data_IF_944591774229
#
_entry.id   IF_944591774229
#
_cell.length_a   1.000
_cell.length_b   1.000
_cell.length_c   1.000
_cell.angle_alpha   90.00
_cell.angle_beta   90.00
_cell.angle_gamma   90.00
#
_symmetry.space_group_name_H-M   'P 1'
#
loop_
_entity.id
_entity.type
_entity.pdbx_description
1 polymer ?
#
# COMPACT_ATOMS: atom_id res chain seq x y z
N UNK A 1 9.27 -19.15 41.65
CA UNK A 1 7.75 -17.99 40.99
C UNK A 1 8.05 -18.14 39.48
N UNK A 2 7.02 -19.08 39.14
CA UNK A 2 7.52 -19.78 37.54
C UNK A 2 6.65 -18.33 36.83
N UNK A 3 7.20 -17.81 35.96
CA UNK A 3 6.77 -16.79 35.04
C UNK A 3 6.07 -17.69 33.85
N UNK A 4 5.03 -17.11 33.72
CA UNK A 4 4.21 -18.40 32.19
C UNK A 4 4.85 -17.55 31.40
N UNK A 5 5.61 -18.53 30.54
CA UNK A 5 6.14 -18.26 29.15
C UNK A 5 5.26 -17.73 28.41
N UNK A 6 5.06 -16.41 28.01
CA UNK A 6 4.24 -15.83 26.62
C UNK A 6 5.68 -15.59 25.66
N UNK A 7 4.50 -16.28 24.62
CA UNK A 7 4.99 -16.27 22.93
C UNK A 7 5.68 -14.79 22.23
N UNK A 8 6.81 -14.91 22.01
CA UNK A 8 7.08 -13.47 21.55
C UNK A 8 7.36 -13.56 20.61
N UNK A 9 7.16 -12.51 19.73
CA UNK A 9 6.78 -12.66 18.14
C UNK A 9 7.32 -11.15 17.46
N UNK A 10 8.24 -11.12 16.56
CA UNK A 10 8.53 -10.02 15.86
C UNK A 10 8.35 -9.73 14.22
N UNK A 11 7.94 -8.47 14.00
CA UNK A 11 7.79 -8.30 12.56
C UNK A 11 8.71 -7.12 12.43
N UNK A 12 9.65 -7.55 11.10
CA UNK A 12 10.54 -6.65 10.25
C UNK A 12 10.18 -6.41 9.27
N UNK A 13 10.09 -5.25 8.45
CA UNK A 13 9.75 -4.79 7.47
C UNK A 13 11.16 -3.72 6.73
N UNK A 14 11.55 -4.04 5.45
CA UNK A 14 12.24 -2.83 5.00
C UNK A 14 11.84 -2.57 3.75
N UNK A 15 11.88 -1.10 3.68
CA UNK A 15 11.18 -1.27 2.01
C UNK A 15 12.18 -1.51 0.59
N UNK A 16 13.76 -1.33 1.16
CA UNK A 16 14.64 -1.81 0.54
C UNK A 16 15.39 -2.67 0.74
N UNK A 17 15.57 -3.57 -0.92
CA UNK A 17 16.67 -4.91 -0.16
C UNK A 17 17.73 -4.64 0.50
N UNK A 18 18.44 -3.25 0.30
CA UNK A 18 19.39 -2.90 0.84
C UNK A 18 19.90 -2.05 2.01
N UNK A 19 18.40 -1.59 2.30
CA UNK A 19 18.63 -1.95 3.98
C UNK A 19 18.78 -2.80 4.61
N UNK A 20 19.50 -3.08 5.94
CA UNK A 20 19.66 -3.84 6.58
C UNK A 20 18.70 -4.73 7.54
N UNK A 21 17.93 -5.44 7.47
CA UNK A 21 17.01 -5.68 8.21
C UNK A 21 17.68 -6.11 9.83
N UNK A 22 18.63 -6.63 9.91
CA UNK A 22 19.48 -7.11 11.02
C UNK A 22 18.98 -5.48 12.32
N UNK A 23 19.12 -4.62 11.64
CA UNK A 23 19.47 -3.29 12.83
C UNK A 23 17.98 -3.53 13.52
N UNK A 24 17.01 -4.07 12.74
CA UNK A 24 15.52 -3.73 13.72
C UNK A 24 15.89 -5.32 14.61
N UNK A 25 16.28 -5.86 13.94
CA UNK A 25 15.97 -7.60 14.78
C UNK A 25 17.43 -6.94 16.20
N UNK A 26 18.48 -6.77 16.06
CA UNK A 26 19.19 -6.38 17.06
C UNK A 26 18.78 -5.37 18.11
N UNK A 27 17.96 -4.56 17.65
CA UNK A 27 16.81 -3.86 18.86
C UNK A 27 16.35 -4.60 19.40
N UNK A 28 15.02 -4.85 18.87
CA UNK A 28 13.81 -5.94 19.19
C UNK A 28 14.78 -6.99 20.26
N UNK A 29 15.86 -7.67 20.04
CA UNK A 29 16.51 -8.53 20.80
C UNK A 29 16.70 -8.00 22.28
N UNK A 30 17.39 -6.66 21.70
CA UNK A 30 18.34 -6.12 23.11
C UNK A 30 16.81 -5.73 23.96
N UNK A 31 15.87 -4.74 23.28
CA UNK A 31 14.51 -4.62 24.19
C UNK A 31 13.65 -5.69 24.83
N UNK A 32 13.62 -6.67 23.98
CA UNK A 32 12.74 -8.27 24.73
C UNK A 32 14.10 -8.68 25.58
N UNK A 33 15.19 -8.77 25.82
CA UNK A 33 16.31 -10.11 26.33
C UNK A 33 17.24 -10.44 25.32
N UNK A 34 18.37 -10.45 25.62
CA UNK A 34 18.49 -11.28 24.51
C UNK A 34 19.09 -12.89 24.63
N UNK A 35 18.16 -13.29 25.77
CA UNK A 35 17.99 -14.62 26.69
C UNK A 35 16.34 -15.40 26.53
N UNK A 36 15.49 -14.42 25.81
CA UNK A 36 14.36 -14.62 25.48
C UNK A 36 14.04 -15.31 23.39
N UNK A 37 13.26 -16.15 23.67
CA UNK A 37 12.94 -16.76 22.34
C UNK A 37 12.05 -15.44 22.08
N UNK A 38 12.74 -15.59 20.38
CA UNK A 38 11.86 -14.62 19.73
C UNK A 38 11.89 -15.17 17.98
N UNK A 39 10.74 -15.30 17.67
CA UNK A 39 10.37 -15.76 16.59
C UNK A 39 9.99 -14.73 15.39
N UNK A 40 10.79 -14.52 14.63
CA UNK A 40 10.91 -13.33 13.31
C UNK A 40 10.46 -13.38 12.60
N UNK A 41 9.51 -12.92 11.61
CA UNK A 41 8.73 -12.70 10.37
C UNK A 41 9.48 -11.22 9.81
N UNK A 42 9.85 -11.70 8.22
CA UNK A 42 10.52 -10.56 8.25
C UNK A 42 10.11 -10.13 6.47
N UNK A 43 9.78 -9.02 6.28
CA UNK A 43 9.22 -8.83 4.65
C UNK A 43 10.91 -7.80 4.20
N UNK A 44 11.26 -8.16 3.27
CA UNK A 44 12.50 -7.63 2.35
C UNK A 44 11.79 -7.16 1.55
N UNK A 45 12.44 -5.75 0.67
CA UNK A 45 12.42 -4.99 -0.33
C UNK A 45 10.80 -4.48 -0.35
N UNK A 46 9.38 -4.49 0.88
CA UNK A 46 8.62 -4.74 0.52
C UNK A 46 7.47 -3.31 0.89
N UNK A 47 6.91 -2.47 0.16
CA UNK A 47 7.19 -1.10 0.34
C UNK A 47 5.77 -0.96 1.46
N UNK A 48 5.80 -0.09 2.15
CA UNK A 48 4.96 0.34 3.45
C UNK A 48 3.56 0.53 2.52
N UNK A 49 3.18 1.10 1.43
CA UNK A 49 2.01 0.98 0.49
C UNK A 49 1.11 -0.42 0.16
N UNK A 50 1.97 -1.19 0.42
CA UNK A 50 1.11 -2.88 0.18
C UNK A 50 0.66 -3.12 1.34
N UNK A 51 -0.64 -3.68 1.17
CA UNK A 51 -1.59 -3.81 2.46
C UNK A 51 -0.92 -4.83 3.43
N UNK A 52 -0.89 -5.09 4.75
CA UNK A 52 -0.15 -6.12 5.78
C UNK A 52 -0.41 -7.08 5.52
N UNK A 53 -1.93 -7.41 4.66
CA UNK A 53 -2.16 -8.96 4.84
C UNK A 53 -1.70 -9.82 3.31
N UNK A 54 -1.19 -8.77 2.34
CA UNK A 54 -0.53 -9.43 1.13
C UNK A 54 1.20 -9.17 1.09
N UNK A 55 1.55 -8.79 2.28
CA UNK A 55 3.30 -9.26 3.01
C UNK A 55 3.04 -10.55 3.22
N UNK A 56 4.22 -11.04 2.70
CA UNK A 56 4.41 -12.97 2.92
C UNK A 56 4.87 -13.09 4.54
N UNK A 57 5.80 -12.11 4.94
CA UNK A 57 5.88 -12.32 6.39
C UNK A 57 5.11 -12.15 6.99
N UNK A 58 4.13 -10.83 6.88
CA UNK A 58 3.46 -10.15 7.80
C UNK A 58 2.02 -11.80 7.67
N UNK A 59 1.75 -11.95 6.68
CA UNK A 59 0.97 -13.41 6.20
C UNK A 59 1.35 -14.52 7.45
N UNK A 60 2.43 -14.56 7.12
CA UNK A 60 2.91 -16.17 7.75
C UNK A 60 2.39 -15.48 9.58
N UNK A 61 3.42 -14.73 10.04
CA UNK A 61 2.93 -13.99 11.56
C UNK A 61 1.54 -14.30 11.39
N UNK A 62 0.44 -14.07 10.81
CA UNK A 62 -0.66 -14.08 11.52
C UNK A 62 -1.11 -15.61 11.68
N UNK A 63 -0.85 -16.09 10.56
CA UNK A 63 -1.17 -17.57 10.26
C UNK A 63 -0.09 -18.33 12.15
N UNK A 64 0.55 -18.05 11.91
CA UNK A 64 1.30 -18.28 13.32
C UNK A 64 0.67 -18.00 14.95
N UNK A 65 0.18 -16.84 14.59
CA UNK A 65 -0.46 -16.38 16.27
C UNK A 65 -1.69 -17.24 16.16
N UNK A 66 -2.50 -17.58 14.82
CA UNK A 66 -3.84 -18.40 14.77
C UNK A 66 -3.54 -19.92 15.75
N UNK A 67 -2.08 -20.39 14.76
CA UNK A 67 -2.19 -21.61 15.13
C UNK A 67 -1.40 -21.37 16.55
N UNK A 68 -1.06 -21.03 17.33
CA UNK A 68 -1.07 -20.17 19.26
C UNK A 68 -1.94 -20.21 19.79
N UNK A 69 -2.84 -19.52 19.19
CA UNK A 69 -4.15 -19.70 20.12
C UNK A 69 -4.80 -20.67 19.90
N UNK A 70 -4.83 -20.91 18.83
CA UNK A 70 -5.57 -23.25 18.65
C UNK A 70 -5.25 -23.65 19.87
N UNK A 71 -3.55 -24.17 19.87
CA UNK A 71 -3.05 -24.80 20.70
C UNK A 71 -2.72 -24.63 22.34
N UNK A 72 -2.62 -23.23 22.32
CA UNK A 72 -2.04 -22.73 23.56
C UNK A 72 -3.06 -21.81 24.60
N UNK A 73 -4.44 -21.72 24.17
CA UNK A 73 -5.77 -20.66 24.47
C UNK A 73 -5.41 -19.55 24.49
N UNK A 74 -5.73 -19.03 25.98
CA UNK A 74 -5.65 -17.71 26.45
C UNK A 74 -4.03 -17.28 26.44
N UNK A 75 -2.85 -17.81 26.67
CA UNK A 75 -1.83 -17.57 26.80
C UNK A 75 -1.05 -16.31 25.89
N UNK A 76 0.11 -15.36 27.19
CA UNK A 76 0.13 -13.96 26.51
C UNK A 76 1.01 -14.18 25.11
N UNK A 77 1.17 -13.42 24.35
CA UNK A 77 1.47 -13.32 22.69
C UNK A 77 2.11 -11.86 22.53
N UNK A 78 3.33 -11.31 22.78
CA UNK A 78 3.42 -10.39 22.25
C UNK A 78 4.91 -9.97 21.62
N UNK A 79 3.43 -8.99 20.15
CA UNK A 79 3.92 -8.57 19.16
C UNK A 79 5.09 -7.69 19.00
N UNK A 80 6.36 -7.62 19.04
CA UNK A 80 7.47 -6.78 19.00
C UNK A 80 7.92 -6.26 17.70
N UNK A 81 7.82 -4.81 17.18
CA UNK A 81 7.76 -4.28 15.73
C UNK A 81 9.32 -2.49 16.15
N UNK A 82 9.83 -2.67 15.04
CA UNK A 82 10.89 -1.17 15.39
C UNK A 82 10.23 -0.47 15.73
N UNK A 83 9.19 0.14 14.64
CA UNK A 83 8.02 1.46 15.13
C UNK A 83 6.51 0.43 14.33
N UNK A 84 5.93 0.96 14.96
CA UNK A 84 4.53 0.97 15.07
C UNK A 84 4.29 0.98 13.45
N UNK A 85 4.73 2.15 12.35
CA UNK A 85 4.65 1.93 11.36
C UNK A 85 4.90 0.80 10.29
N UNK A 86 5.52 -0.18 10.96
CA UNK A 86 5.78 -1.34 10.34
C UNK A 86 4.71 -2.49 9.69
N UNK A 87 3.55 -2.18 10.66
CA UNK A 87 1.93 -3.24 10.60
C UNK A 87 1.44 -2.47 9.69
N UNK A 88 1.34 -1.35 9.25
CA UNK A 88 0.24 -0.69 8.19
C UNK A 88 0.69 0.04 7.05
N UNK A 89 -0.30 0.28 6.43
CA UNK A 89 0.41 1.34 5.13
C UNK A 89 0.17 2.77 5.21
N UNK A 90 -0.71 2.77 6.19
CA UNK A 90 -0.79 4.01 6.33
C UNK A 90 -1.47 4.41 8.08
N UNK A 91 -0.93 5.73 8.85
CA UNK A 91 -1.29 5.39 10.44
C UNK A 91 -2.83 5.00 10.94
N UNK A 92 -3.49 5.75 10.30
CA UNK A 92 -5.13 4.68 10.41
C UNK A 92 -4.90 3.56 10.10
N UNK A 93 -4.95 3.06 8.94
CA UNK A 93 -4.17 1.55 9.03
C UNK A 93 -3.61 0.76 9.62
N UNK A 94 -2.24 1.50 10.59
CA UNK A 94 -1.69 0.62 11.34
C UNK A 94 -2.50 1.16 13.02
N UNK A 95 -2.56 2.07 13.24
CA UNK A 95 -3.67 1.72 14.56
C UNK A 95 -5.02 1.05 14.29
N UNK A 96 -5.62 1.23 12.68
CA UNK A 96 -6.65 -0.55 13.09
C UNK A 96 -6.02 -1.39 13.18
N UNK A 97 -4.85 -1.87 12.54
CA UNK A 97 -4.26 -3.22 12.97
C UNK A 97 -3.72 -3.03 14.53
N UNK A 98 -3.18 -2.36 15.24
CA UNK A 98 -2.87 -2.35 16.56
C UNK A 98 -4.29 -2.83 17.43
N UNK A 99 -5.45 -2.13 16.79
CA UNK A 99 -6.76 -2.86 17.58
C UNK A 99 -7.14 -4.00 17.51
N UNK A 100 -6.95 -4.63 16.15
CA UNK A 100 -7.09 -5.68 15.89
C UNK A 100 -5.88 -7.25 16.66
N UNK A 101 -5.01 -6.80 16.71
CA UNK A 101 -3.88 -7.51 17.63
C UNK A 101 -4.27 -7.30 18.77
N UNK A 102 -4.40 -6.22 19.47
CA UNK A 102 -5.01 -6.48 21.26
C UNK A 102 -6.44 -6.90 21.58
N UNK A 103 -7.35 -6.13 20.80
CA UNK A 103 -8.60 -6.60 21.00
C UNK A 103 -9.13 -7.81 20.42
N UNK A 104 -9.14 -8.09 19.23
CA UNK A 104 -9.31 -9.51 18.48
C UNK A 104 -8.86 -10.78 19.02
N UNK A 105 -7.52 -10.58 18.77
CA UNK A 105 -6.46 -12.07 18.97
C UNK A 105 -5.71 -11.60 20.24
N UNK A 106 -5.98 -10.69 21.07
CA UNK A 106 -5.78 -10.73 22.37
C UNK A 106 -3.60 -11.02 22.29
N UNK A 107 -3.77 -10.28 21.20
CA UNK A 107 -1.89 -9.70 21.43
C UNK A 107 -1.29 -8.60 21.59
N UNK A 108 -0.47 -8.41 22.66
CA UNK A 108 -0.29 -6.96 22.78
C UNK A 108 1.24 -6.81 21.43
N UNK A 109 0.62 -5.33 21.19
CA UNK A 109 1.69 -4.53 19.78
C UNK A 109 2.48 -4.03 20.67
N UNK A 110 4.24 -3.76 20.81
CA UNK A 110 5.52 -3.19 21.04
C UNK A 110 6.39 -2.47 20.20
N UNK A 111 6.53 -0.94 20.19
CA UNK A 111 6.84 -0.38 19.36
C UNK A 111 8.66 -0.49 20.31
N UNK A 112 9.57 -0.92 19.90
CA UNK A 112 11.03 -0.71 20.05
C UNK A 112 12.02 0.07 20.12
N UNK A 113 11.33 1.22 19.13
CA UNK A 113 11.77 2.42 19.18
C UNK A 113 11.38 3.50 20.59
N UNK A 114 12.96 4.23 20.72
CA UNK A 114 12.85 5.22 21.73
C UNK A 114 11.89 6.28 21.17
N UNK A 115 11.82 6.61 20.11
CA UNK A 115 10.55 7.91 19.81
C UNK A 115 9.54 7.19 20.21
N UNK A 116 9.21 6.08 20.10
CA UNK A 116 7.77 5.41 20.20
C UNK A 116 7.26 4.37 21.41
N UNK A 117 8.37 4.91 22.30
CA UNK A 117 8.29 3.98 23.53
C UNK A 117 6.76 4.65 25.10
N UNK A 118 7.00 5.54 24.31
CA UNK A 118 5.21 6.68 24.88
C UNK A 118 3.57 5.84 24.64
N UNK A 119 4.01 4.98 23.15
CA UNK A 119 3.00 3.75 22.90
C UNK A 119 2.64 2.71 23.76
N UNK A 120 4.04 2.19 24.73
CA UNK A 120 4.16 0.59 25.06
C UNK A 120 3.44 0.68 26.82
N UNK A 121 2.74 2.15 27.08
CA UNK A 121 1.84 1.85 28.34
C UNK A 121 0.65 1.05 28.25
N UNK A 122 1.26 0.51 29.54
CA UNK A 122 0.14 -0.48 29.94
C UNK A 122 -1.46 0.28 30.07
N UNK A 123 -1.30 1.11 30.69
CA UNK A 123 -2.67 1.21 31.16
C UNK A 123 -3.46 2.20 29.76
N UNK A 124 -4.26 1.12 29.26
CA UNK A 124 -5.24 1.11 28.69
C UNK A 124 -6.00 2.29 28.15
N UNK A 125 -6.25 2.96 28.94
CA UNK A 125 -7.46 4.42 28.74
C UNK A 125 -6.47 5.15 27.93
N UNK A 126 -4.97 5.20 28.41
CA UNK A 126 -4.07 6.47 27.63
C UNK A 126 -3.58 6.20 26.74
N UNK A 127 -3.48 4.51 26.22
CA UNK A 127 -3.27 3.94 25.09
C UNK A 127 -3.91 3.85 23.94
N UNK A 128 -5.34 3.94 24.23
CA UNK A 128 -6.54 4.32 23.63
C UNK A 128 -6.70 5.57 22.94
N UNK A 129 -6.62 6.87 23.87
CA UNK A 129 -6.45 8.56 23.79
C UNK A 129 -5.70 8.40 22.43
N UNK A 130 -4.22 8.14 23.04
CA UNK A 130 -3.21 8.23 22.53
C UNK A 130 -3.48 7.75 20.56
N UNK A 131 -3.59 6.61 20.58
CA UNK A 131 -4.00 5.81 19.20
C UNK A 131 -5.26 6.54 19.09
N UNK A 132 -6.00 6.77 18.96
CA UNK A 132 -7.71 7.45 18.69
C UNK A 132 -6.80 9.19 17.69
N UNK A 133 -6.19 9.69 18.76
CA UNK A 133 -5.03 10.81 18.63
C UNK A 133 -5.02 10.83 17.73
N UNK A 134 -3.65 9.67 17.50
CA UNK A 134 -3.06 9.88 16.14
C UNK A 134 -3.54 9.39 14.79
N UNK A 135 -4.62 8.47 15.04
CA UNK A 135 -5.21 8.38 14.29
C UNK A 135 -6.55 9.12 13.22
N UNK A 136 -6.46 10.31 13.70
CA UNK A 136 -7.38 11.41 13.79
C UNK A 136 -6.22 12.32 13.28
N UNK A 137 -5.31 12.22 13.69
CA UNK A 137 -4.55 13.75 13.02
C UNK A 137 -3.54 12.85 11.39
N UNK A 138 -3.40 11.67 11.52
CA UNK A 138 -3.15 11.44 10.59
C UNK A 138 -4.53 11.37 9.23
N UNK A 139 -5.77 11.38 9.64
CA UNK A 139 -6.78 11.57 8.75
C UNK A 139 -7.18 13.46 8.48
N UNK A 140 -6.56 13.96 9.15
CA UNK A 140 -6.47 15.65 9.04
C UNK A 140 -5.67 16.03 8.65
N UNK A 141 -4.35 15.63 8.02
CA UNK A 141 -3.14 15.41 6.88
C UNK A 141 -3.27 14.96 6.31
N UNK A 142 -4.20 13.61 5.80
CA UNK A 142 -4.27 13.46 4.56
C UNK A 142 -5.67 14.34 3.67
N UNK A 143 -6.51 14.62 4.50
CA UNK A 143 -7.69 15.68 3.88
C UNK A 143 -7.28 16.85 3.69
N UNK A 144 -6.15 17.47 4.57
CA UNK A 144 -5.06 19.04 4.29
C UNK A 144 -4.78 18.69 3.04
N UNK A 145 -3.90 17.20 2.70
CA UNK A 145 -2.94 17.19 1.19
C UNK A 145 -3.85 17.59 0.09
N UNK A 146 -5.25 16.42 0.68
CA UNK A 146 -5.55 16.52 -0.99
C UNK A 146 -6.28 18.37 -1.16
N UNK A 147 -7.00 18.31 0.09
CA UNK A 147 -7.41 19.66 -0.35
C UNK A 147 -6.35 20.70 -1.61
N UNK A 148 -5.54 20.83 -0.68
CA UNK A 148 -3.87 21.45 -1.55
C UNK A 148 -3.71 21.10 -2.66
N UNK A 149 -3.48 19.89 -2.92
CA UNK A 149 -3.57 19.04 -4.53
C UNK A 149 -4.13 19.43 -5.29
N UNK A 150 -5.81 20.03 -4.52
CA UNK A 150 -7.26 20.24 -5.71
C UNK A 150 -6.78 21.78 -6.06
N UNK A 151 -7.01 22.70 -4.94
CA UNK A 151 -6.66 23.88 -5.29
C UNK A 151 -5.25 23.73 -6.25
N UNK A 152 -4.28 23.24 -5.96
CA UNK A 152 -3.34 23.53 -6.96
C UNK A 152 -3.42 22.95 -8.82
N UNK A 153 -4.16 21.92 -8.51
CA UNK A 153 -4.59 21.07 -9.99
C UNK A 153 -5.50 22.22 -10.02
N UNK A 154 -6.67 23.46 -9.51
CA UNK A 154 -7.52 23.94 -9.94
C UNK A 154 -6.62 25.59 -10.47
N UNK A 155 -5.62 26.35 -9.99
CA UNK A 155 -4.82 26.94 -10.00
C UNK A 155 -3.87 26.93 -11.54
N UNK A 156 -3.13 25.72 -11.87
CA UNK A 156 -2.69 25.05 -12.67
C UNK A 156 -3.89 25.00 -13.63
N UNK A 157 -4.83 24.58 -13.73
CA UNK A 157 -5.90 24.81 -14.94
C UNK A 157 -6.43 26.36 -15.10
N UNK A 158 -6.34 27.44 -14.39
CA UNK A 158 -6.91 28.34 -14.69
C UNK A 158 -5.46 29.24 -15.20
N UNK A 159 -4.32 28.54 -15.05
CA UNK A 159 -3.05 29.20 -16.12
C UNK A 159 -3.10 28.59 -17.34
N UNK A 160 -3.99 27.72 -17.48
CA UNK A 160 -4.05 27.10 -18.65
C UNK A 160 -3.14 25.71 -19.05
N UNK A 161 -2.57 25.54 -17.88
CA UNK A 161 -1.64 24.56 -18.13
C UNK A 161 -2.72 23.32 -18.00
N UNK A 162 -1.99 22.03 -19.05
CA UNK A 162 -2.33 20.93 -19.42
C UNK A 162 -2.14 19.94 -18.11
N UNK A 163 -3.99 19.63 -17.36
CA UNK A 163 -3.91 18.64 -16.12
C UNK A 163 -3.98 17.04 -16.60
N UNK A 164 -2.86 16.21 -16.21
CA UNK A 164 -3.23 14.74 -16.29
C UNK A 164 -2.18 14.35 -17.48
N UNK A 165 -2.33 13.26 -17.91
CA UNK A 165 -1.42 12.39 -19.13
C UNK A 165 -1.49 13.45 -20.38
N UNK A 166 -0.26 13.98 -20.99
CA UNK A 166 -0.56 14.37 -22.34
C UNK A 166 -0.91 13.51 -23.56
N UNK A 167 -1.72 14.14 -24.02
CA UNK A 167 -2.42 13.95 -25.75
C UNK A 167 -1.14 13.66 -26.21
N UNK A 168 -1.49 11.98 -26.72
CA UNK A 168 -0.47 11.79 -27.92
C UNK A 168 -0.94 12.50 -28.97
N UNK A 169 -0.29 13.17 -29.46
CA UNK A 169 -0.23 14.44 -30.95
C UNK A 169 0.27 13.46 -31.77
N UNK A 170 -0.75 13.60 -33.36
CA UNK A 170 -0.49 13.39 -34.69
C UNK A 170 0.38 14.48 -35.56
N UNK A 171 0.88 14.22 -35.69
CA UNK A 171 1.98 15.52 -36.82
C UNK A 171 0.39 15.04 -37.75
N UNK A 172 0.52 16.01 -38.91
CA UNK A 172 -0.21 16.17 -40.56
C UNK A 172 -0.08 15.06 -41.15
N UNK A 173 1.50 14.91 -41.47
CA UNK A 173 2.33 13.63 -41.67
C UNK A 173 1.46 11.99 -41.05
N UNK A 174 1.15 12.00 -40.14
CA UNK A 174 0.89 11.04 -39.67
C UNK A 174 -0.69 10.45 -40.01
N UNK A 175 -1.03 12.03 -39.72
CA UNK A 175 -3.01 11.80 -40.19
C UNK A 175 -3.49 11.50 -41.59
N UNK A 176 -2.22 12.36 -42.34
CA UNK A 176 -2.37 12.10 -44.23
C UNK A 176 -1.99 10.68 -44.12
N UNK A 177 -1.24 9.92 -43.65
CA UNK A 177 -1.45 8.45 -43.84
C UNK A 177 -2.04 7.36 -43.15
N UNK A 178 -2.90 8.21 -41.97
CA UNK A 178 -3.91 7.61 -41.32
C UNK A 178 -4.91 7.60 -42.12
N UNK A 179 -5.13 8.77 -42.77
CA UNK A 179 -6.58 8.93 -43.53
C UNK A 179 -6.16 7.76 -44.91
N UNK A 180 -5.21 7.61 -45.58
CA UNK A 180 -4.90 7.24 -46.71
C UNK A 180 -5.15 6.00 -46.33
N UNK A 181 -4.74 5.17 -45.56
CA UNK A 181 -4.98 3.90 -44.73
C UNK A 181 -6.36 3.81 -44.76
N UNK A 182 -7.41 4.66 -44.09
CA UNK A 182 -8.79 4.29 -43.92
C UNK A 182 -9.36 4.32 -45.31
N UNK A 183 -9.02 5.09 -46.60
CA UNK A 183 -9.50 5.08 -47.50
C UNK A 183 -8.74 4.00 -48.56
N UNK A 184 -7.79 2.82 -47.87
CA UNK A 184 -7.53 1.97 -48.87
C UNK A 184 -8.26 0.58 -47.89
N UNK A 185 -9.29 1.09 -46.84
CA UNK A 185 -10.26 -0.05 -46.45
C UNK A 185 -9.14 -0.65 -45.53
N UNK A 186 -7.91 -0.46 -45.14
CA UNK A 186 -7.17 -1.40 -43.41
C UNK A 186 -7.79 -0.96 -42.40
N UNK A 187 -8.00 -2.15 -41.70
CA UNK A 187 -8.13 -2.26 -40.29
C UNK A 187 -7.86 -1.23 -39.21
N UNK A 188 -8.65 -0.59 -38.78
CA UNK A 188 -7.99 0.24 -37.46
C UNK A 188 -6.66 -0.22 -36.39
N UNK A 189 -6.63 -2.01 -36.50
CA UNK A 189 -6.20 -2.32 -35.25
C UNK A 189 -4.69 -2.98 -36.25
N UNK A 190 -4.31 -2.94 -38.02
CA UNK A 190 -3.33 -2.75 -38.41
C UNK A 190 -2.99 -1.61 -38.47
N UNK A 191 -3.27 -0.45 -38.92
CA UNK A 191 -3.06 1.16 -38.81
C UNK A 191 -2.15 1.39 -37.59
N UNK A 192 -2.86 0.93 -36.83
CA UNK A 192 -2.40 1.08 -35.14
C UNK A 192 -0.94 0.73 -34.93
N UNK A 193 -0.53 -0.44 -35.55
CA UNK A 193 0.59 -1.14 -35.41
C UNK A 193 1.59 -0.80 -36.28
N UNK A 194 0.94 -0.38 -37.33
CA UNK A 194 1.93 0.58 -38.41
C UNK A 194 2.44 1.62 -38.33
N UNK A 195 1.62 2.63 -37.54
CA UNK A 195 2.17 3.45 -36.58
C UNK A 195 2.56 4.10 -35.24
N UNK A 196 2.73 2.34 -34.66
CA UNK A 196 3.42 2.07 -33.44
C UNK A 196 2.64 2.33 -32.15
N UNK A 197 1.38 2.76 -32.35
CA UNK A 197 0.71 3.15 -31.65
C UNK A 197 -0.27 1.86 -30.80
N UNK A 198 -0.90 1.73 -29.63
CA UNK A 198 -1.65 1.50 -28.89
C UNK A 198 -3.27 1.80 -29.94
N UNK A 199 -3.99 0.81 -30.08
CA UNK A 199 -5.22 0.54 -31.12
C UNK A 199 -6.17 1.52 -30.11
N UNK A 200 -6.36 1.38 -28.66
CA UNK A 200 -6.84 2.24 -27.86
C UNK A 200 -7.00 3.36 -27.89
N UNK A 201 -5.26 3.94 -27.86
CA UNK A 201 -5.10 5.64 -28.19
C UNK A 201 -5.57 6.06 -30.09
N UNK A 202 -5.26 5.30 -30.70
CA UNK A 202 -5.56 5.77 -31.79
C UNK A 202 -6.82 5.46 -32.57
N UNK A 203 -7.88 4.38 -31.94
CA UNK A 203 -9.15 4.57 -32.08
C UNK A 203 -9.77 5.77 -31.05
N UNK A 204 -9.81 5.71 -29.92
CA UNK A 204 -10.14 7.18 -29.07
C UNK A 204 -9.66 8.48 -29.98
N UNK A 205 -8.73 8.50 -30.83
CA UNK A 205 -8.30 10.32 -31.54
C UNK A 205 -9.19 10.11 -32.66
N UNK A 206 -8.76 8.93 -33.50
CA UNK A 206 -9.94 8.97 -34.83
C UNK A 206 -11.55 9.22 -34.62
N UNK A 207 -12.14 8.44 -33.16
CA UNK A 207 -13.24 8.66 -32.92
C UNK A 207 -13.46 10.26 -32.47
N UNK A 208 -12.92 11.25 -31.35
CA UNK A 208 -12.77 12.63 -31.30
C UNK A 208 -12.92 12.88 -33.04
N UNK A 209 -12.03 12.63 -33.43
CA UNK A 209 -11.79 13.90 -35.11
C UNK A 209 -13.35 13.08 -35.90
N UNK A 210 -14.02 12.24 -35.38
CA UNK A 210 -15.29 11.96 -36.25
C UNK A 210 -15.09 11.19 -37.22
N UNK A 211 -13.93 10.58 -37.42
CA UNK A 211 -13.24 10.04 -38.56
C UNK A 211 -13.64 7.95 -38.67
N UNK A 212 -14.36 7.75 -37.62
CA UNK A 212 -15.01 6.84 -37.26
C UNK A 212 -16.29 6.49 -36.28
N UNK A 213 -16.76 5.38 -36.94
CA UNK A 213 -18.57 5.68 -35.82
C UNK A 213 -18.51 5.01 -34.65
N UNK A 214 -19.14 4.76 -33.61
CA UNK A 214 -19.12 4.10 -32.51
C UNK A 214 -18.65 2.65 -32.92
N UNK A 215 -18.15 2.02 -31.99
CA UNK A 215 -18.30 0.09 -32.17
C UNK A 215 -19.53 -0.54 -32.28
N UNK A 216 -20.39 -0.73 -33.02
CA UNK A 216 -21.89 -1.80 -32.35
C UNK A 216 -21.15 -3.19 -32.25
N UNK A 217 -21.51 -2.60 -30.50
CA UNK A 217 -21.36 -4.27 -29.64
C UNK A 217 -21.43 -5.77 -30.02
N UNK A 218 -22.27 -5.80 -31.23
CA UNK A 218 -22.62 -7.05 -31.61
C UNK A 218 -21.95 -7.15 -33.22
N UNK A 219 -21.02 -8.38 -33.19
CA UNK A 219 -21.15 -9.40 -33.71
C UNK A 219 -20.32 -10.40 -33.28
N UNK A 220 -21.10 -11.11 -32.25
CA UNK A 220 -20.35 -12.68 -31.77
C UNK A 220 -21.84 -13.57 -31.61
N UNK A 221 -22.23 -13.57 -32.59
CA UNK A 221 -23.26 -15.21 -33.00
C UNK A 221 -22.63 -15.20 -34.41
N UNK A 222 -21.96 -16.19 -35.24
CA UNK A 222 -21.66 -17.55 -34.88
C UNK A 222 -20.34 -18.28 -34.53
#
# INVERSE_FOLDING_TARGET
>A
MGGEMGVNIAYVRISRVEENPENQMRAIKRFVGEDKEIRFFVDVGVSGAIPAKRRKGFAEMLKFIHEVRQSDGEGEINLYVYEISRIGRDMSDTVTMIWKFERELNVRVFSVSEKEQFLNTQERTIRDLILTFLAWAAERERELIRQRTIEGIRRAAAQGKHIGRPSVELSDKEMRKIKRYLELGISISDIAKLMGMNYKTLYGKLRKLGLVGKKNKNNKED
#
